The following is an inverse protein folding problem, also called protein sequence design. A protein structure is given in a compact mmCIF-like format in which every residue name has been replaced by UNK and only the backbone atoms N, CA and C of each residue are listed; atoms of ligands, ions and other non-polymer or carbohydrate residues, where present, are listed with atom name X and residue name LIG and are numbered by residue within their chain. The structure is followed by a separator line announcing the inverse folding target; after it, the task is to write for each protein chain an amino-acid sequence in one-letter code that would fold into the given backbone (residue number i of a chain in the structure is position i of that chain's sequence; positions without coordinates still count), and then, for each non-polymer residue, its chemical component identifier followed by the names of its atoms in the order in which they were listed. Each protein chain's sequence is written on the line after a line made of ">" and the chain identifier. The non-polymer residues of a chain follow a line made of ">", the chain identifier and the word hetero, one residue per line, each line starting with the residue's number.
data_IF_759577971057
#
_entry.id   IF_759577971057
#
_cell.length_a   1.000
_cell.length_b   1.000
_cell.length_c   1.000
_cell.angle_alpha   90.00
_cell.angle_beta   90.00
_cell.angle_gamma   90.00
#
_symmetry.space_group_name_H-M   'P 1'
#
loop_
_entity.id
_entity.type
_entity.pdbx_description
1 polymer ?
#
# COMPACT_ATOMS: atom_id res chain seq x y z
N UNK A 1 11.30 8.03 -4.92
CA UNK A 1 9.74 8.22 -5.15
C UNK A 1 8.61 7.63 -5.14
N UNK A 2 8.33 6.91 -4.02
CA UNK A 2 6.86 5.84 -3.78
C UNK A 2 5.76 6.63 -3.44
N UNK A 3 5.50 8.11 -2.90
CA UNK A 3 4.75 8.57 -2.45
C UNK A 3 4.26 9.30 -3.68
N UNK A 4 4.58 9.93 -4.77
CA UNK A 4 3.70 10.13 -6.01
C UNK A 4 3.22 9.38 -6.69
N UNK A 5 3.67 7.90 -7.16
CA UNK A 5 3.05 7.05 -7.21
C UNK A 5 1.39 6.28 -6.81
N UNK A 6 2.15 6.14 -5.33
CA UNK A 6 0.93 6.19 -4.06
C UNK A 6 -0.03 6.92 -4.34
N UNK A 7 -0.12 8.15 -4.69
CA UNK A 7 -0.83 9.64 -4.79
C UNK A 7 -1.52 9.71 -6.49
N UNK A 8 -0.91 9.26 -7.43
CA UNK A 8 -1.34 8.53 -8.33
C UNK A 8 -2.50 7.56 -8.81
N UNK A 9 -1.89 6.17 -8.11
CA UNK A 9 -3.02 5.34 -8.10
C UNK A 9 -4.57 5.94 -7.34
N UNK A 10 -4.27 6.74 -6.06
CA UNK A 10 -5.60 6.84 -5.64
C UNK A 10 -6.39 7.62 -6.27
N UNK A 11 -5.90 9.02 -6.92
CA UNK A 11 -6.24 9.17 -7.67
C UNK A 11 -6.94 8.59 -9.20
N UNK A 12 -6.20 7.88 -9.77
CA UNK A 12 -6.88 7.16 -10.78
C UNK A 12 -7.99 5.91 -10.28
N UNK A 13 -7.72 5.57 -8.85
CA UNK A 13 -9.28 4.71 -8.91
C UNK A 13 -10.47 5.55 -8.39
N UNK A 14 -10.07 7.00 -8.14
CA UNK A 14 -11.48 7.65 -8.39
C UNK A 14 -11.73 7.81 -9.30
N UNK A 15 -10.72 8.55 -10.29
CA UNK A 15 -11.15 8.60 -11.80
C UNK A 15 -12.02 7.54 -12.19
N UNK A 16 -11.85 6.33 -11.93
CA UNK A 16 -12.24 5.29 -12.55
C UNK A 16 -13.30 4.72 -11.82
N UNK A 17 -13.88 5.05 -10.63
CA UNK A 17 -14.82 4.84 -9.67
C UNK A 17 -16.17 5.81 -10.37
N UNK A 18 -15.77 6.81 -10.96
CA UNK A 18 -16.91 7.67 -11.90
C UNK A 18 -17.19 7.53 -13.02
N UNK A 19 -16.34 6.76 -13.62
CA UNK A 19 -16.16 6.51 -15.18
C UNK A 19 -16.98 4.82 -14.95
N UNK A 20 -16.54 4.05 -14.60
CA UNK A 20 -17.74 3.09 -14.47
C UNK A 20 -18.38 2.06 -13.39
N UNK A 21 -19.40 3.49 -12.62
CA UNK A 21 -19.74 3.06 -11.86
C UNK A 21 -21.41 2.87 -12.33
N UNK A 22 -21.89 3.70 -13.69
CA UNK A 22 -22.95 3.40 -14.84
C UNK A 22 -23.26 1.76 -14.73
N UNK A 23 -21.64 1.24 -15.20
CA UNK A 23 -21.99 -0.46 -15.23
C UNK A 23 -21.62 -1.25 -14.37
N UNK A 24 -21.81 -0.53 -13.07
CA UNK A 24 -22.12 -1.32 -11.52
C UNK A 24 -20.54 -1.96 -10.96
N UNK A 25 -19.65 -1.01 -11.72
CA UNK A 25 -18.41 -1.81 -11.42
C UNK A 25 -17.92 -1.05 -10.12
N UNK A 26 -17.72 -1.48 -9.11
CA UNK A 26 -16.64 -0.50 -8.33
C UNK A 26 -15.12 -0.50 -8.13
N UNK A 27 -14.43 0.75 -7.75
CA UNK A 27 -13.25 0.40 -8.05
C UNK A 27 -12.84 1.00 -6.81
N UNK A 28 -11.63 0.67 -5.93
CA UNK A 28 -11.00 0.51 -4.77
C UNK A 28 -9.33 0.36 -4.50
N UNK A 29 -8.90 1.42 -3.96
CA UNK A 29 -7.59 1.56 -3.58
C UNK A 29 -7.25 1.16 -2.24
N UNK A 30 -6.39 -0.01 -2.10
CA UNK A 30 -5.89 -0.43 -0.64
C UNK A 30 -4.49 0.00 -0.40
N UNK A 31 -3.96 0.52 0.24
CA UNK A 31 -2.93 0.96 1.19
C UNK A 31 -2.40 0.47 2.18
N UNK A 32 -1.64 -0.83 1.98
CA UNK A 32 -1.53 -1.68 3.08
C UNK A 32 -0.18 -1.00 4.00
N UNK A 33 -0.09 -1.27 5.11
CA UNK A 33 0.84 -1.30 6.02
C UNK A 33 2.04 -2.26 5.50
N UNK A 34 3.27 -2.43 6.51
CA UNK A 34 4.30 -2.94 5.73
C UNK A 34 4.06 -4.33 6.08
N UNK A 35 4.20 -5.50 4.55
CA UNK A 35 3.79 -6.12 4.13
C UNK A 35 4.98 -6.96 4.72
N UNK A 36 5.51 -8.20 4.91
CA UNK A 36 6.83 -9.73 4.73
C UNK A 36 6.29 -10.01 3.55
N UNK A 37 7.09 -9.67 2.34
CA UNK A 37 7.51 -10.26 0.80
C UNK A 37 8.67 -10.43 0.60
N UNK A 38 8.86 -10.76 -0.30
CA UNK A 38 10.52 -10.85 -0.93
C UNK A 38 10.68 -9.69 -1.30
N UNK A 39 10.02 -8.80 -1.80
CA UNK A 39 10.86 -7.19 -2.02
C UNK A 39 11.18 -6.76 -0.39
N UNK A 40 10.23 -6.40 0.28
CA UNK A 40 10.89 -5.86 1.15
C UNK A 40 12.20 -6.73 1.66
N UNK A 41 12.25 -7.76 2.16
CA UNK A 41 13.51 -8.55 2.50
C UNK A 41 14.80 -8.25 1.32
N UNK A 42 14.79 -7.66 0.51
CA UNK A 42 16.15 -7.64 -0.09
C UNK A 42 16.16 -5.89 -0.90
N UNK A 43 15.28 -4.65 0.19
CA UNK A 43 15.39 -3.69 0.37
C UNK A 43 15.22 -2.98 1.28
N UNK A 44 15.43 -3.64 2.25
CA UNK A 44 15.92 -3.24 3.95
C UNK A 44 16.58 -4.29 4.98
N UNK A 45 17.53 -3.65 5.79
CA UNK A 45 17.98 -4.77 6.41
C UNK A 45 17.02 -4.85 8.08
N UNK A 46 17.44 -6.06 8.38
CA UNK A 46 16.84 -6.72 9.49
C UNK A 46 16.72 -5.35 10.40
N UNK A 47 17.39 -4.70 10.93
CA UNK A 47 17.24 -3.39 12.08
C UNK A 47 16.00 -2.37 11.64
N UNK A 48 16.15 -2.24 10.20
CA UNK A 48 14.99 -1.43 9.37
C UNK A 48 13.98 -2.01 9.35
N UNK A 49 13.79 -3.42 9.10
CA UNK A 49 12.84 -4.14 9.23
C UNK A 49 11.76 -3.91 11.08
N UNK A 50 12.55 -3.55 11.42
CA UNK A 50 11.89 -4.19 13.16
C UNK A 50 11.79 -2.41 13.74
N UNK A 51 12.21 -1.62 12.95
CA UNK A 51 11.72 -0.04 13.37
C UNK A 51 10.57 0.52 12.66
N UNK A 52 10.22 -0.38 11.60
CA UNK A 52 9.28 -0.43 10.52
C UNK A 52 7.67 -1.04 11.30
N UNK A 53 7.72 -2.14 11.96
CA UNK A 53 7.87 -3.01 13.08
C UNK A 53 6.49 -1.96 14.41
N UNK A 54 7.91 -1.54 14.71
CA UNK A 54 7.39 -0.62 15.90
C UNK A 54 6.62 0.42 15.60
N UNK A 55 6.29 1.04 13.87
CA UNK A 55 5.08 2.20 14.05
C UNK A 55 4.26 1.74 13.97
N UNK A 56 4.03 0.42 13.23
CA UNK A 56 2.75 -0.62 13.19
C UNK A 56 2.01 -0.52 14.49
N UNK A 57 0.62 -0.43 14.66
CA UNK A 57 -0.35 -0.54 15.79
C UNK A 57 0.16 -1.83 15.98
N UNK A 58 0.12 -2.92 15.55
CA UNK A 58 0.29 -4.19 15.96
C UNK A 58 1.51 -4.74 16.19
N UNK A 59 2.88 -3.87 16.40
CA UNK A 59 4.01 -4.29 16.57
C UNK A 59 4.64 -5.08 15.77
N UNK A 60 4.08 -5.54 14.34
CA UNK A 60 4.39 -6.22 13.68
C UNK A 60 4.15 -6.07 12.25
N UNK A 61 5.03 -6.61 11.14
CA UNK A 61 4.61 -7.15 9.88
C UNK A 61 3.31 -8.06 9.68
N UNK A 62 2.41 -7.38 8.45
CA UNK A 62 1.46 -8.51 7.63
C UNK A 62 1.92 -9.38 7.34
N UNK A 63 1.17 -10.41 6.71
CA UNK A 63 1.50 -12.00 6.07
C UNK A 63 0.64 -11.40 4.83
#
# INVERSE_FOLDING_TARGET
>A
MPSATKSALLGLARANAIKLGPFGITVNCLAPGPIATALSAVNFSEQALDRFAERTALGRWGE
#
